data_IF_647114901272
#
_entry.id   IF_647114901272
#
_cell.length_a   1.000
_cell.length_b   1.000
_cell.length_c   1.000
_cell.angle_alpha   90.00
_cell.angle_beta   90.00
_cell.angle_gamma   90.00
#
_symmetry.space_group_name_H-M   'P 1'
#
loop_
_entity.id
_entity.type
_entity.pdbx_description
1 polymer ?
#
# COMPACT_ATOMS: atom_id res chain seq x y z
N UNK A 1 -14.09 13.02 -19.02
CA UNK A 1 -14.29 13.02 -18.11
C UNK A 1 -15.09 12.28 -17.40
N UNK A 2 -14.75 10.72 -16.38
CA UNK A 2 -15.90 10.84 -15.40
C UNK A 2 -16.25 12.23 -14.53
N UNK A 3 -17.52 11.72 -13.90
CA UNK A 3 -18.24 12.61 -13.23
C UNK A 3 -17.80 11.99 -11.73
N UNK A 4 -16.89 12.80 -11.21
CA UNK A 4 -16.43 12.74 -10.08
C UNK A 4 -16.69 13.37 -8.83
N UNK A 5 -17.05 13.02 -7.67
CA UNK A 5 -17.31 14.04 -6.56
C UNK A 5 -16.51 13.92 -5.53
N UNK A 6 -16.44 12.84 -4.61
CA UNK A 6 -15.32 12.81 -3.37
C UNK A 6 -14.76 10.77 -4.00
N UNK A 7 -13.71 11.07 -4.11
CA UNK A 7 -12.80 9.75 -4.42
C UNK A 7 -11.82 9.47 -3.54
N UNK A 8 -11.82 7.97 -3.10
CA UNK A 8 -11.09 7.35 -2.74
C UNK A 8 -10.36 6.26 -3.42
N UNK A 9 -8.90 5.92 -3.11
CA UNK A 9 -8.45 4.74 -3.28
C UNK A 9 -8.14 3.54 -2.41
N UNK A 10 -8.42 2.63 -3.03
CA UNK A 10 -7.55 1.39 -2.08
C UNK A 10 -6.44 1.90 -1.71
N UNK A 11 -4.99 2.45 -1.96
CA UNK A 11 -3.89 3.17 -2.33
C UNK A 11 -3.97 3.76 -0.88
N UNK A 12 -4.73 4.51 -0.42
CA UNK A 12 -4.99 5.53 0.80
C UNK A 12 -4.79 4.50 2.07
N UNK A 13 -5.16 2.86 1.98
CA UNK A 13 -4.84 2.20 3.17
C UNK A 13 -3.31 2.42 3.89
N UNK A 14 -2.46 2.52 2.77
CA UNK A 14 -0.73 3.16 2.67
C UNK A 14 -0.70 4.57 4.12
N UNK A 15 -1.40 5.33 3.37
CA UNK A 15 -1.32 6.71 4.06
C UNK A 15 -1.84 6.04 6.01
N UNK A 16 -2.27 5.26 6.08
CA UNK A 16 -2.68 5.16 7.39
C UNK A 16 -1.65 5.17 9.13
N UNK A 17 -0.54 4.87 8.16
CA UNK A 17 0.74 4.31 9.21
C UNK A 17 0.91 5.52 9.72
N UNK A 18 1.11 6.80 8.84
CA UNK A 18 1.35 8.02 9.37
C UNK A 18 -0.02 8.42 10.58
N UNK A 19 -0.89 8.08 10.49
CA UNK A 19 -2.11 8.19 11.06
C UNK A 19 -1.71 7.77 12.62
N UNK A 20 -1.52 6.59 12.61
CA UNK A 20 -1.18 5.59 13.72
C UNK A 20 0.18 5.68 14.22
N UNK A 21 0.95 6.16 13.77
CA UNK A 21 2.24 6.89 14.31
C UNK A 21 2.27 8.09 15.16
N UNK A 22 1.57 9.05 14.14
CA UNK A 22 1.30 10.46 14.56
C UNK A 22 0.27 10.13 15.87
N UNK A 23 -0.88 9.40 16.20
CA UNK A 23 -1.57 9.23 17.38
C UNK A 23 -0.69 8.39 18.39
N UNK A 24 0.43 7.66 18.58
CA UNK A 24 0.98 7.28 19.26
C UNK A 24 2.18 8.15 19.57
N UNK A 25 2.54 9.52 18.91
CA UNK A 25 3.40 10.54 19.13
C UNK A 25 3.18 11.52 20.05
N UNK A 26 2.27 12.00 19.40
CA UNK A 26 1.38 12.88 20.15
C UNK A 26 0.11 12.64 21.26
N UNK A 27 -0.30 11.18 21.65
CA UNK A 27 -1.32 10.45 22.37
C UNK A 27 -2.11 11.45 22.06
N UNK A 28 -2.40 12.05 20.95
CA UNK A 28 -4.13 12.07 20.07
C UNK A 28 -4.64 11.01 19.83
N UNK A 29 -5.71 10.68 20.51
CA UNK A 29 -6.54 9.63 19.74
C UNK A 29 -7.36 10.05 18.46
N UNK A 30 -7.57 11.24 18.55
CA UNK A 30 -8.42 11.40 16.80
C UNK A 30 -7.86 11.23 15.21
N UNK A 31 -6.14 10.85 15.41
CA UNK A 31 -5.42 10.32 14.57
C UNK A 31 -5.95 8.72 14.50
N UNK A 32 -6.01 8.06 15.64
CA UNK A 32 -5.83 6.35 15.50
C UNK A 32 -7.67 6.23 15.01
N UNK A 33 -8.42 7.20 15.32
CA UNK A 33 -10.06 6.95 15.34
C UNK A 33 -10.49 6.94 13.85
N UNK A 34 -9.16 8.57 13.15
CA UNK A 34 -9.32 8.08 11.91
C UNK A 34 -9.49 7.19 10.72
N UNK A 35 -8.06 6.65 11.02
CA UNK A 35 -7.10 5.93 10.60
C UNK A 35 -8.26 4.57 10.44
N UNK A 36 -8.58 4.26 11.56
CA UNK A 36 -9.56 2.73 11.66
C UNK A 36 -11.61 3.02 11.37
N UNK A 37 -11.79 4.56 11.25
CA UNK A 37 -12.67 4.71 10.16
C UNK A 37 -12.39 4.24 8.71
N UNK A 38 -11.32 5.29 8.38
CA UNK A 38 -11.07 4.42 6.96
C UNK A 38 -10.63 3.24 6.27
N UNK A 39 -10.36 2.54 7.58
CA UNK A 39 -9.74 0.88 7.33
C UNK A 39 -11.09 0.45 7.21
N UNK A 40 -11.98 0.52 7.98
CA UNK A 40 -13.34 0.11 8.54
C UNK A 40 -13.67 0.42 6.85
N UNK A 41 -14.37 1.22 6.76
CA UNK A 41 -14.75 2.01 4.97
C UNK A 41 -14.27 1.26 3.96
N UNK A 42 -13.25 1.29 4.07
CA UNK A 42 -12.35 0.36 2.97
C UNK A 42 -12.80 -1.02 3.17
N UNK A 43 -12.64 -1.84 4.20
CA UNK A 43 -13.01 -3.14 4.11
C UNK A 43 -14.74 -3.04 3.54
N UNK A 44 -15.33 -2.07 3.54
CA UNK A 44 -16.96 -2.22 3.15
C UNK A 44 -17.32 -1.90 2.08
N UNK A 45 -16.35 -0.99 1.27
CA UNK A 45 -16.57 -0.54 0.35
C UNK A 45 -16.16 -0.99 -0.96
N UNK A 46 -14.61 -0.88 -0.34
CA UNK A 46 -13.30 -1.66 -1.66
C UNK A 46 -13.28 -2.85 -1.63
N UNK A 47 -14.08 -3.50 -1.08
CA UNK A 47 -13.66 -5.41 -1.10
C UNK A 47 -14.99 -5.85 -1.59
N UNK A 48 -14.80 -6.85 -2.46
CA UNK A 48 -15.98 -8.15 -3.03
C UNK A 48 -15.70 -9.05 -2.17
N UNK A 49 -16.94 -10.32 -2.29
CA UNK A 49 -17.05 -11.23 -1.49
C UNK A 49 -15.76 -11.93 -1.25
N UNK A 50 -14.84 -12.15 -2.80
CA UNK A 50 -13.79 -12.79 -3.05
C UNK A 50 -12.41 -12.44 -2.56
N UNK A 51 -12.88 -11.19 -1.92
CA UNK A 51 -11.57 -10.32 -1.10
C UNK A 51 -10.59 -9.74 -2.12
N UNK A 52 -11.04 -9.68 -3.65
CA UNK A 52 -10.71 -8.57 -4.57
C UNK A 52 -10.88 -7.45 -4.48
N UNK A 53 -10.05 -6.26 -4.54
CA UNK A 53 -11.22 -4.80 -4.45
C UNK A 53 -10.74 -4.28 -5.84
N UNK A 54 -11.71 -3.19 -5.49
CA UNK A 54 -12.15 -1.74 -6.34
C UNK A 54 -10.79 -0.72 -6.11
N UNK A 55 -10.44 -0.61 -7.64
CA UNK A 55 -9.37 0.45 -6.89
C UNK A 55 -9.89 1.71 -6.53
N UNK A 56 -11.00 2.36 -7.28
CA UNK A 56 -11.55 3.78 -6.84
C UNK A 56 -12.68 3.94 -6.37
N UNK A 57 -13.20 4.14 -5.10
CA UNK A 57 -14.88 4.44 -5.07
C UNK A 57 -15.15 5.59 -4.77
N UNK A 58 -15.89 6.15 -5.62
CA UNK A 58 -16.30 7.63 -6.20
C UNK A 58 -17.77 7.78 -4.56
N UNK A 59 -17.67 9.08 -4.40
CA UNK A 59 -18.77 8.78 -3.19
C UNK A 59 -18.98 10.27 -3.71
N UNK A 60 -20.63 10.57 -2.94
CA UNK A 60 -21.44 11.83 -2.74
C UNK A 60 -20.67 12.67 -1.62
N UNK A 61 -19.68 13.97 -1.70
CA UNK A 61 -18.86 14.53 -0.65
C UNK A 61 -20.01 14.84 0.26
N UNK A 62 -21.51 15.28 0.07
CA UNK A 62 -22.53 15.79 0.94
C UNK A 62 -22.77 14.72 2.05
N UNK A 63 -23.78 13.34 0.95
CA UNK A 63 -24.35 12.25 1.69
C UNK A 63 -23.45 11.28 2.17
N UNK A 64 -21.90 11.03 1.81
CA UNK A 64 -21.81 10.00 1.99
C UNK A 64 -21.80 8.93 0.72
N UNK A 65 -22.75 8.55 0.16
CA UNK A 65 -23.30 7.57 -0.35
C UNK A 65 -22.50 7.22 -1.88
N UNK A 66 -22.12 5.78 -2.14
CA UNK A 66 -21.44 5.13 -3.44
C UNK A 66 -21.85 6.08 -4.76
N UNK A 67 -21.61 6.40 -5.03
CA UNK A 67 -22.16 7.11 -6.94
C UNK A 67 -21.32 5.92 -7.51
N UNK A 68 -19.89 5.57 -7.64
CA UNK A 68 -19.76 4.68 -8.65
C UNK A 68 -18.19 4.20 -8.21
N UNK A 69 -18.20 2.75 -8.56
CA UNK A 69 -16.58 1.70 -8.28
C UNK A 69 -16.21 1.38 -9.76
N UNK A 70 -14.63 1.89 -9.60
CA UNK A 70 -14.26 1.77 -11.02
C UNK A 70 -12.46 1.74 -10.66
N UNK A 71 -12.03 1.48 -12.04
CA UNK A 71 -10.72 2.09 -11.77
C UNK A 71 -9.44 3.07 -12.15
N UNK A 72 -8.94 3.69 -12.14
CA UNK A 72 -7.65 4.38 -12.51
C UNK A 72 -6.72 3.69 -13.66
N UNK A 73 -6.40 2.82 -13.09
CA UNK A 73 -4.94 1.93 -13.09
C UNK A 73 -4.97 1.02 -13.62
N UNK A 74 -6.09 -0.37 -13.45
CA UNK A 74 -6.41 -1.18 -13.78
C UNK A 74 -7.23 -1.23 -15.00
N UNK A 75 -7.70 -2.86 -15.25
CA UNK A 75 -7.77 -3.05 -16.95
C UNK A 75 -9.22 -2.72 -16.90
N UNK A 76 -10.36 -2.87 -16.21
CA UNK A 76 -11.63 -2.47 -16.56
C UNK A 76 -12.37 -1.84 -14.89
N UNK A 77 -13.21 -1.83 -14.73
CA UNK A 77 -13.39 -0.99 -13.45
C UNK A 77 -13.88 -2.15 -12.49
N UNK A 78 -14.06 -3.10 -13.01
CA UNK A 78 -14.69 -4.87 -12.05
C UNK A 78 -13.19 -5.29 -11.87
N UNK A 79 -12.22 -4.83 -12.59
CA UNK A 79 -10.93 -5.75 -12.49
C UNK A 79 -10.37 -5.79 -11.42
N UNK A 80 -9.33 -6.79 -10.80
CA UNK A 80 -8.35 -6.89 -9.98
C UNK A 80 -7.16 -6.23 -9.91
N UNK A 81 -7.03 -4.76 -10.26
CA UNK A 81 -5.30 -4.37 -10.34
C UNK A 81 -4.33 -4.70 -9.29
N UNK A 82 -3.31 -5.42 -9.67
CA UNK A 82 -2.61 -5.84 -9.04
C UNK A 82 -1.77 -5.04 -7.90
N UNK A 83 -1.41 -3.62 -8.46
CA UNK A 83 -0.83 -3.01 -7.03
C UNK A 83 -1.92 -2.48 -6.19
N UNK A 84 -3.37 -2.24 -6.26
CA UNK A 84 -4.13 -1.67 -5.71
C UNK A 84 -4.63 -3.42 -4.43
N UNK A 85 -4.45 -4.26 -4.71
CA UNK A 85 -4.25 -5.37 -4.20
C UNK A 85 -2.99 -5.51 -3.21
N UNK A 86 -2.42 -5.27 -3.49
CA UNK A 86 -0.49 -5.00 -2.83
C UNK A 86 -1.22 -4.24 -1.45
N UNK A 87 -1.52 -2.78 -2.24
CA UNK A 87 -1.45 -1.94 -1.61
C UNK A 87 -2.60 -2.52 0.05
N UNK A 88 -3.54 -2.95 -0.34
CA UNK A 88 -4.27 -3.76 0.63
C UNK A 88 -3.79 -4.36 1.38
N UNK A 89 -3.44 -5.55 1.03
CA UNK A 89 -2.85 -6.55 1.77
C UNK A 89 -1.55 -5.83 2.87
N UNK A 90 -0.80 -5.17 2.42
CA UNK A 90 0.18 -4.14 3.30
C UNK A 90 -0.43 -3.33 4.55
N UNK A 91 -1.63 -2.56 3.94
CA UNK A 91 -2.64 -1.56 4.57
C UNK A 91 -3.09 -2.15 5.88
N UNK A 92 -3.58 -3.40 5.56
CA UNK A 92 -4.63 -4.16 6.94
C UNK A 92 -3.52 -5.03 7.67
N UNK A 93 -2.05 -5.65 6.73
CA UNK A 93 -1.25 -6.22 7.50
C UNK A 93 -0.77 -5.22 8.96
N UNK A 94 -0.62 -3.65 8.10
CA UNK A 94 0.12 -2.60 9.26
C UNK A 94 -1.12 -2.58 10.23
N UNK A 95 -2.16 -2.40 9.84
CA UNK A 95 -3.62 -2.06 10.31
C UNK A 95 -3.66 -2.92 11.57
N UNK A 96 -3.50 -3.93 11.80
CA UNK A 96 -3.43 -5.37 12.41
C UNK A 96 -1.97 -5.12 13.32
N UNK A 97 -1.23 -4.80 13.21
CA UNK A 97 0.74 -4.50 13.56
C UNK A 97 0.28 -3.27 14.83
N UNK A 98 -0.76 -1.95 14.25
CA UNK A 98 -0.62 -0.96 14.49
C UNK A 98 -1.91 -0.97 16.03
N UNK A 99 -3.35 -1.80 15.54
CA UNK A 99 -4.22 -1.82 16.48
C UNK A 99 -4.74 -3.16 17.53
N UNK A 100 -4.15 -4.04 16.69
CA UNK A 100 -4.73 -5.16 17.26
C UNK A 100 -5.61 -6.32 17.42
N UNK A 101 -6.52 -5.20 16.08
CA UNK A 101 -8.09 -5.78 16.29
C UNK A 101 -7.95 -6.61 14.82
N UNK A 102 -8.56 -7.94 15.58
CA UNK A 102 -8.50 -8.95 14.49
C UNK A 102 -9.06 -8.97 12.97
N UNK A 103 -10.06 -7.88 12.85
CA UNK A 103 -10.62 -7.85 11.33
C UNK A 103 -9.63 -7.62 10.53
N UNK A 104 -8.80 -7.02 10.93
CA UNK A 104 -7.67 -6.41 10.07
C UNK A 104 -6.62 -7.20 9.56
N UNK A 105 -6.38 -8.49 10.61
CA UNK A 105 -5.96 -9.80 10.58
C UNK A 105 -6.46 -10.93 9.37
N UNK A 106 -8.02 -10.38 9.28
CA UNK A 106 -8.50 -11.66 8.77
C UNK A 106 -8.71 -10.85 7.51
N UNK A 107 -8.80 -9.87 7.43
CA UNK A 107 -8.91 -9.23 5.94
C UNK A 107 -7.55 -9.48 5.04
N UNK A 108 -6.31 -9.04 5.72
CA UNK A 108 -5.05 -9.57 5.47
C UNK A 108 -4.65 -10.67 4.82
N UNK A 109 -5.10 -11.63 5.76
CA UNK A 109 -5.22 -12.86 5.36
C UNK A 109 -5.66 -13.53 4.11
N UNK A 110 -7.01 -13.14 3.83
CA UNK A 110 -8.10 -13.54 2.81
C UNK A 110 -7.35 -12.36 1.75
N UNK A 111 -6.98 -11.62 1.58
CA UNK A 111 -6.19 -10.77 0.74
C UNK A 111 -5.27 -11.28 -0.18
N UNK A 112 -4.38 -11.93 1.30
CA UNK A 112 -3.24 -12.77 0.93
C UNK A 112 -3.48 -13.74 0.27
N UNK A 113 -4.51 -14.80 0.63
CA UNK A 113 -5.04 -15.84 -0.20
C UNK A 113 -5.71 -16.00 -1.48
N UNK A 114 -6.25 -14.50 -1.19
CA UNK A 114 -7.32 -14.21 -2.97
C UNK A 114 -5.92 -14.33 -3.91
N UNK A 115 -4.47 -13.16 -3.54
CA UNK A 115 -3.81 -13.13 -4.60
C UNK A 115 -2.61 -14.33 -5.11
N UNK A 116 -2.28 -15.03 -3.42
CA UNK A 116 -1.30 -16.07 -3.98
C UNK A 116 -2.23 -17.41 -4.82
N UNK A 117 -3.47 -17.60 -4.93
CA UNK A 117 -3.94 -18.52 -4.78
C UNK A 117 -4.54 -18.08 -6.65
N UNK A 118 -4.63 -17.05 -7.10
CA UNK A 118 -5.02 -16.61 -8.12
C UNK A 118 -4.40 -17.58 -9.51
N UNK A 119 -5.11 -17.75 -10.42
CA UNK A 119 -5.13 -18.14 -11.24
C UNK A 119 -4.21 -17.42 -12.29
N UNK A 120 -4.10 -16.77 -12.58
CA UNK A 120 -2.79 -15.53 -13.09
C UNK A 120 -2.17 -15.01 -12.51
N UNK A 121 -1.38 -15.24 -11.52
CA UNK A 121 -0.43 -15.66 -10.93
C UNK A 121 0.55 -16.41 -11.24
N UNK A 122 1.69 -15.42 -12.41
CA UNK A 122 2.73 -16.68 -12.73
C UNK A 122 3.72 -17.31 -11.84
N UNK A 123 4.51 -18.72 -12.60
CA UNK A 123 5.21 -19.47 -12.25
C UNK A 123 6.14 -18.59 -11.64
N UNK A 124 6.58 -17.60 -11.72
CA UNK A 124 7.70 -16.59 -11.12
C UNK A 124 7.19 -15.72 -10.18
N UNK A 125 5.93 -15.41 -9.47
CA UNK A 125 5.23 -14.87 -8.45
C UNK A 125 5.44 -13.63 -8.64
N UNK A 126 5.92 -13.01 -9.88
CA UNK A 126 5.89 -11.52 -10.02
C UNK A 126 4.27 -11.02 -10.98
N UNK A 127 3.35 -10.91 -10.20
CA UNK A 127 2.27 -10.96 -11.07
C UNK A 127 2.40 -9.96 -11.93
N UNK A 128 1.39 -9.93 -13.25
CA UNK A 128 0.74 -9.35 -14.24
C UNK A 128 0.34 -7.69 -13.58
N UNK A 129 0.25 -6.74 -14.48
CA UNK A 129 0.20 -5.51 -14.08
C UNK A 129 -1.81 -5.25 -13.09
N UNK A 130 -2.61 -6.27 -13.81
CA UNK A 130 -3.79 -6.49 -13.50
C UNK A 130 -3.99 -7.79 -13.60
N UNK A 131 -4.86 -8.55 -12.48
CA UNK A 131 -5.09 -10.24 -12.26
C UNK A 131 -5.64 -10.46 -13.21
N UNK A 132 -7.04 -9.32 -13.98
CA UNK A 132 -8.00 -10.00 -14.81
C UNK A 132 -7.59 -9.70 -16.25
N UNK A 133 -6.58 -9.04 -16.58
CA UNK A 133 -6.37 -8.28 -18.03
C UNK A 133 -5.72 -9.81 -18.85
N UNK A 134 -6.18 -9.65 -20.16
CA UNK A 134 -5.83 -10.51 -20.78
C UNK A 134 -4.51 -11.34 -21.15
N UNK A 135 -4.03 -12.48 -20.59
CA UNK A 135 -2.51 -12.83 -20.95
C UNK A 135 -1.82 -12.82 -22.01
N UNK A 136 -1.26 -12.24 -22.25
CA UNK A 136 -0.42 -12.57 -23.91
C UNK A 136 0.96 -12.26 -23.89
N UNK A 137 1.59 -12.52 -24.56
CA UNK A 137 3.27 -12.09 -24.27
C UNK A 137 3.63 -11.12 -24.36
N UNK A 138 2.86 -9.47 -24.80
CA UNK A 138 3.47 -8.59 -24.20
C UNK A 138 2.95 -8.41 -22.87
N UNK A 139 1.51 -9.18 -22.17
CA UNK A 139 1.02 -8.45 -21.11
C UNK A 139 2.45 -7.84 -19.86
N UNK A 140 2.35 -6.64 -19.70
CA UNK A 140 3.26 -6.52 -18.69
C UNK A 140 3.01 -6.71 -17.23
N UNK A 141 4.14 -7.39 -16.91
CA UNK A 141 4.51 -7.28 -15.60
C UNK A 141 4.82 -6.16 -14.36
N UNK A 142 4.06 -6.33 -13.10
CA UNK A 142 4.39 -5.13 -11.90
C UNK A 142 5.56 -5.88 -11.19
N UNK A 143 6.63 -5.48 -11.15
CA UNK A 143 7.65 -5.61 -10.19
C UNK A 143 7.12 -4.90 -8.79
N UNK A 144 6.54 -3.89 -9.28
CA UNK A 144 6.04 -2.80 -7.94
C UNK A 144 5.15 -3.26 -6.70
N UNK A 145 4.43 -4.03 -7.93
CA UNK A 145 2.82 -5.40 -6.71
C UNK A 145 3.85 -6.59 -6.17
N UNK A 146 4.83 -6.69 -6.42
CA UNK A 146 5.24 -8.22 -6.20
C UNK A 146 6.24 -7.74 -4.73
N UNK A 147 6.61 -6.44 -4.81
CA UNK A 147 7.87 -6.00 -3.84
C UNK A 147 7.09 -6.02 -2.44
N UNK A 148 6.06 -5.07 -2.71
CA UNK A 148 4.89 -4.78 -1.42
C UNK A 148 4.06 -5.80 -0.83
N UNK A 149 3.68 -7.09 -2.04
CA UNK A 149 2.91 -8.42 -1.34
C UNK A 149 4.22 -8.81 -0.74
N UNK A 150 5.42 -8.68 -1.22
CA UNK A 150 6.79 -10.04 -0.31
C UNK A 150 6.60 -8.94 0.85
N UNK A 151 6.78 -7.85 1.10
CA UNK A 151 7.48 -6.97 2.33
C UNK A 151 5.65 -7.28 3.07
N UNK A 152 4.96 -7.05 2.73
CA UNK A 152 3.64 -7.57 3.66
C UNK A 152 3.48 -9.27 4.23
N UNK A 153 3.39 -9.72 3.27
CA UNK A 153 3.45 -11.22 3.19
C UNK A 153 4.54 -11.88 4.36
N UNK A 154 5.69 -11.25 4.77
CA UNK A 154 7.15 -11.50 5.69
C UNK A 154 6.00 -11.29 6.99
N UNK A 155 5.23 -9.88 7.01
CA UNK A 155 5.44 -9.34 8.18
C UNK A 155 4.12 -10.13 8.64
N UNK A 156 3.27 -10.50 7.42
CA UNK A 156 1.77 -10.98 8.15
C UNK A 156 2.31 -12.71 8.65
N UNK A 157 3.17 -13.35 8.03
CA UNK A 157 3.36 -14.37 8.36
C UNK A 157 4.14 -14.47 10.09
N UNK A 158 4.45 -13.39 10.14
CA UNK A 158 4.36 -13.42 11.92
C UNK A 158 3.58 -13.49 12.81
N UNK A 159 2.55 -13.40 12.47
CA UNK A 159 0.81 -12.69 12.36
C UNK A 159 0.06 -13.76 12.93
N UNK A 160 0.37 -14.55 11.86
CA UNK A 160 -0.54 -15.89 11.89
C UNK A 160 -0.47 -17.25 13.06
N UNK A 161 -1.20 -17.66 13.04
CA UNK A 161 -0.58 -18.74 14.27
C UNK A 161 -0.56 -20.14 13.78
N UNK A 162 -1.55 -20.17 12.58
CA UNK A 162 -1.64 -21.21 11.73
C UNK A 162 -0.36 -21.45 10.76
N UNK A 163 0.86 -22.37 11.54
CA UNK A 163 2.14 -22.90 10.91
C UNK A 163 1.73 -23.20 9.35
N UNK A 164 1.26 -23.63 8.91
CA UNK A 164 0.43 -24.13 7.54
C UNK A 164 0.71 -22.77 6.70
N UNK A 165 -0.45 -21.62 7.35
CA UNK A 165 -0.29 -21.08 6.26
C UNK A 165 0.67 -19.98 6.49
N UNK A 166 1.45 -19.55 7.57
CA UNK A 166 2.69 -18.65 7.68
C UNK A 166 3.71 -18.96 6.85
N UNK A 167 3.72 -20.36 7.10
CA UNK A 167 4.72 -20.62 5.99
C UNK A 167 4.10 -20.56 4.18
N UNK A 168 3.30 -20.79 3.78
CA UNK A 168 2.66 -20.43 2.43
C UNK A 168 2.95 -19.24 2.18
N UNK A 169 2.67 -18.41 3.03
CA UNK A 169 2.62 -16.67 3.12
C UNK A 169 4.50 -16.76 2.92
N UNK A 170 5.32 -16.73 3.38
CA UNK A 170 6.92 -16.39 3.59
C UNK A 170 7.44 -17.39 2.46
N UNK A 171 6.87 -18.58 2.09
CA UNK A 171 7.77 -19.29 1.02
C UNK A 171 6.86 -18.25 -0.56
N UNK A 172 5.82 -17.59 -0.76
CA UNK A 172 5.53 -16.97 -1.99
C UNK A 172 6.22 -15.26 -1.93
N UNK A 173 6.41 -15.24 -0.38
CA UNK A 173 7.27 -13.89 -0.53
C UNK A 173 9.12 -14.40 -0.94
N UNK A 174 9.41 -15.56 -0.70
CA UNK A 174 10.81 -15.83 -0.88
C UNK A 174 10.88 -15.94 -2.26
N UNK A 175 10.25 -16.77 -3.12
CA UNK A 175 9.96 -16.91 -4.30
C UNK A 175 9.60 -15.56 -5.02
N UNK A 176 9.24 -14.76 -4.64
CA UNK A 176 8.73 -13.53 -5.46
C UNK A 176 10.26 -12.52 -5.18
N UNK A 177 10.86 -12.46 -3.89
CA UNK A 177 12.44 -12.05 -3.85
C UNK A 177 13.23 -12.50 -4.65
N UNK A 178 13.33 -13.78 -4.92
CA UNK A 178 14.22 -14.56 -5.63
C UNK A 178 13.93 -14.66 -6.97
N UNK A 179 12.75 -14.29 -8.00
CA UNK A 179 12.81 -13.84 -9.32
C UNK A 179 13.17 -12.28 -9.25
N UNK A 180 13.04 -11.47 -8.43
CA UNK A 180 13.16 -10.01 -8.15
C UNK A 180 14.87 -9.46 -8.25
N UNK A 181 15.35 -10.23 -7.81
CA UNK A 181 16.94 -10.34 -7.33
C UNK A 181 17.86 -10.92 -8.71
N UNK A 182 16.75 -11.67 -9.44
CA UNK A 182 17.50 -12.10 -11.15
C UNK A 182 16.97 -11.32 -12.03
N UNK A 183 17.69 -11.73 -12.86
CA UNK A 183 17.27 -11.27 -14.42
C UNK A 183 16.10 -11.97 -14.60
N UNK A 184 15.04 -11.30 -15.56
CA UNK A 184 15.16 -9.77 -15.71
C UNK A 184 14.80 -8.29 -15.10
N UNK A 185 14.36 -8.98 -13.99
CA UNK A 185 13.89 -8.23 -13.19
C UNK A 185 14.69 -7.08 -12.42
N UNK A 186 16.10 -7.52 -12.21
CA UNK A 186 17.28 -6.92 -11.41
C UNK A 186 17.80 -6.35 -12.54
N UNK A 187 18.14 -5.13 -12.67
CA UNK A 187 19.13 -4.49 -13.00
C UNK A 187 20.47 -4.08 -12.73
N UNK A 188 21.08 -4.34 -13.96
CA UNK A 188 23.08 -3.83 -13.75
C UNK A 188 23.19 -2.81 -12.99
N UNK A 189 24.35 -2.81 -12.23
CA UNK A 189 24.96 -1.60 -12.33
C UNK A 189 24.84 -0.86 -13.26
N UNK A 190 24.64 0.70 -12.90
CA UNK A 190 24.75 1.42 -14.53
C UNK A 190 23.71 1.54 -15.66
N UNK A 191 22.61 0.54 -15.05
CA UNK A 191 21.61 0.42 -15.90
C UNK A 191 20.34 0.84 -15.67
N UNK A 192 18.98 1.03 -16.32
CA UNK A 192 18.05 1.42 -15.58
C UNK A 192 17.63 3.09 -15.04
N UNK A 193 18.79 3.65 -15.18
CA UNK A 193 18.64 4.90 -14.99
C UNK A 193 19.26 5.10 -13.04
N UNK A 194 20.10 3.84 -12.70
CA UNK A 194 20.56 3.75 -11.37
C UNK A 194 18.57 3.00 -10.55
N UNK A 195 17.65 2.79 -11.38
CA UNK A 195 17.21 1.95 -10.50
C UNK A 195 17.18 0.63 -10.59
N UNK A 196 16.60 -0.01 -9.16
CA UNK A 196 17.26 -1.43 -8.97
C UNK A 196 16.55 -2.20 -9.81
N UNK A 197 15.04 -2.28 -9.38
CA UNK A 197 14.07 -3.14 -10.91
C UNK A 197 13.42 -2.54 -12.26
N UNK A 198 13.55 -3.55 -12.79
CA UNK A 198 12.99 -3.17 -13.81
C UNK A 198 11.21 -3.89 -13.69
N UNK A 199 10.79 -3.79 -15.03
CA UNK A 199 10.08 -4.10 -15.37
C UNK A 199 8.13 -4.12 -14.37
N UNK A 200 8.25 -2.66 -13.91
CA UNK A 200 7.14 -2.25 -12.52
C UNK A 200 6.02 -1.57 -13.83
N UNK A 201 4.63 -1.52 -13.49
CA UNK A 201 3.45 -0.92 -14.34
C UNK A 201 3.17 0.05 -13.24
N UNK A 202 3.44 1.49 -14.00
CA UNK A 202 2.71 2.61 -13.21
C UNK A 202 1.23 2.75 -13.70
N UNK A 203 0.87 3.31 -14.93
CA UNK A 203 -0.64 3.58 -15.11
C UNK A 203 -0.37 2.87 -16.76
N UNK A 204 -0.86 1.52 -17.28
CA UNK A 204 -0.88 0.88 -18.19
C UNK A 204 -2.51 1.86 -18.96
N UNK A 205 -2.82 1.78 -18.93
CA UNK A 205 -4.67 2.80 -19.35
C UNK A 205 -3.63 4.23 -19.79
N UNK A 206 -3.06 4.73 -19.57
CA UNK A 206 -2.28 5.78 -19.36
C UNK A 206 -0.62 5.49 -20.45
N UNK A 207 -0.35 4.61 -20.56
CA UNK A 207 0.89 4.56 -21.67
C UNK A 207 2.34 4.13 -20.85
N UNK A 208 1.89 4.29 -19.46
CA UNK A 208 3.43 3.98 -18.46
C UNK A 208 3.40 2.74 -17.92
N UNK A 209 4.13 1.86 -18.60
CA UNK A 209 4.67 0.42 -18.57
C UNK A 209 5.77 0.44 -18.79
N UNK A 210 6.55 -0.90 -18.04
CA UNK A 210 7.66 -1.81 -18.37
C UNK A 210 8.69 -0.35 -18.02
N UNK A 211 8.24 0.31 -16.88
CA UNK A 211 9.20 1.50 -16.58
C UNK A 211 9.68 0.76 -14.84
N UNK A 212 10.89 1.59 -14.60
CA UNK A 212 11.27 1.64 -13.33
C UNK A 212 10.71 3.01 -12.28
N UNK A 213 10.33 2.10 -11.28
CA UNK A 213 9.38 2.98 -9.89
C UNK A 213 10.25 3.22 -9.01
N UNK A 214 10.44 4.18 -8.32
CA UNK A 214 10.89 4.17 -6.79
C UNK A 214 10.32 3.82 -5.85
N UNK A 215 9.17 3.64 -5.58
CA UNK A 215 8.53 2.88 -4.90
C UNK A 215 8.43 1.71 -4.76
N UNK A 216 8.75 0.44 -6.40
CA UNK A 216 8.94 -0.97 -6.39
C UNK A 216 10.64 -0.98 -5.17
N UNK A 217 11.88 0.10 -5.76
CA UNK A 217 13.21 -0.15 -5.16
C UNK A 217 12.85 0.16 -3.31
N UNK A 218 11.92 0.58 -3.29
CA UNK A 218 11.80 1.34 -2.03
C UNK A 218 11.22 -0.17 -1.05
N UNK A 219 10.60 -1.16 -1.18
CA UNK A 219 9.76 -1.74 -1.18
C UNK A 219 10.36 -3.39 -1.19
N UNK A 220 11.29 -3.39 -2.07
CA UNK A 220 12.36 -4.46 -2.52
C UNK A 220 13.01 -4.40 -1.48
N UNK A 221 13.53 -2.93 -0.82
CA UNK A 221 15.09 -3.17 -0.09
C UNK A 221 14.08 -3.42 1.06
N UNK A 222 12.95 -3.01 1.43
CA UNK A 222 11.91 -3.31 3.31
C UNK A 222 11.97 -4.68 3.16
N UNK A 223 11.56 -5.68 2.04
CA UNK A 223 11.38 -7.02 2.42
C UNK A 223 12.42 -7.45 2.02
N UNK A 224 13.25 -7.20 1.57
CA UNK A 224 14.79 -7.92 2.06
C UNK A 224 15.55 -7.57 3.72
N UNK A 225 15.53 -6.27 4.07
CA UNK A 225 15.27 -6.11 5.65
C UNK A 225 14.64 -6.40 6.13
N UNK A 226 12.94 -6.77 6.11
CA UNK A 226 12.31 -7.82 6.57
C UNK A 226 12.49 -8.85 6.96
N UNK A 227 12.71 -9.99 5.75
CA UNK A 227 13.50 -10.98 5.72
C UNK A 227 14.58 -11.16 6.37
N UNK A 228 15.80 -10.81 6.05
CA UNK A 228 17.39 -10.38 6.98
C UNK A 228 17.04 -10.62 8.25
N UNK A 229 15.69 -9.80 9.00
CA UNK A 229 15.39 -9.56 10.35
C UNK A 229 14.70 -10.72 10.84
N UNK A 230 13.83 -11.43 10.06
CA UNK A 230 13.11 -12.67 10.43
C UNK A 230 14.05 -13.70 10.76
N UNK A 231 15.27 -14.02 9.60
CA UNK A 231 15.92 -15.02 9.62
C UNK A 231 17.22 -14.68 10.83
N UNK A 232 17.31 -13.54 11.14
CA UNK A 232 18.21 -13.24 12.50
C UNK A 232 17.63 -13.51 13.52
N UNK A 233 16.19 -13.50 13.79
CA UNK A 233 14.93 -14.03 15.14
C UNK A 233 14.89 -12.74 15.49
N UNK A 234 14.92 -11.71 14.34
CA UNK A 234 14.31 -10.13 15.34
C UNK A 234 13.31 -9.77 14.78
N UNK A 235 12.55 -8.70 15.37
CA UNK A 235 11.25 -8.12 14.76
C UNK A 235 11.50 -7.71 13.62
N UNK A 236 10.68 -8.18 12.60
CA UNK A 236 11.14 -7.74 11.47
C UNK A 236 10.20 -6.18 10.91
N UNK A 237 9.34 -5.53 12.15
CA UNK A 237 9.40 -4.41 12.25
C UNK A 237 9.91 -3.70 12.88
N UNK A 238 10.49 -2.51 13.10
CA UNK A 238 11.35 -2.16 14.42
C UNK A 238 10.10 -1.08 14.79
N UNK A 239 9.64 -0.83 15.25
CA UNK A 239 9.09 0.26 15.57
C UNK A 239 9.17 1.62 16.35
N UNK A 240 10.01 0.99 17.43
CA UNK A 240 10.23 1.28 18.53
C UNK A 240 12.13 2.25 18.31
N UNK A 241 12.52 2.06 17.89
CA UNK A 241 14.05 2.51 17.38
C UNK A 241 13.93 3.80 16.60
N UNK A 242 12.81 4.14 15.89
CA UNK A 242 13.04 4.97 14.72
C UNK A 242 12.18 6.56 15.82
N UNK A 243 11.61 6.53 16.68
CA UNK A 243 10.73 7.62 17.31
C UNK A 243 11.43 8.09 18.52
N UNK A 244 11.64 6.79 19.50
CA UNK A 244 12.13 7.19 20.97
C UNK A 244 13.26 8.29 21.57
N UNK A 245 14.07 7.65 20.50
CA UNK A 245 15.54 8.28 21.00
C UNK A 245 16.00 9.11 19.75
N UNK A 246 15.72 10.10 18.98
CA UNK A 246 15.97 10.15 17.59
C UNK A 246 16.28 11.63 18.14
N UNK A 247 17.20 12.95 18.19
CA UNK A 247 17.45 13.82 18.44
C UNK A 247 15.76 14.53 17.81
N UNK A 248 15.81 14.55 16.15
CA UNK A 248 14.57 15.37 15.80
C UNK A 248 13.55 14.99 16.40
N UNK A 249 13.19 13.76 17.07
CA UNK A 249 12.03 13.70 17.45
C UNK A 249 11.02 14.35 17.74
N UNK A 250 11.35 15.64 18.61
CA UNK A 250 10.73 17.01 18.74
C UNK A 250 9.98 17.75 17.33
N UNK A 251 11.21 17.42 16.67
CA UNK A 251 10.57 18.31 15.66
C UNK A 251 9.95 17.47 14.11
N UNK A 252 9.95 15.95 14.46
CA UNK A 252 8.77 15.50 13.68
C UNK A 252 8.11 15.35 14.44
N UNK A 253 7.74 15.30 15.62
CA UNK A 253 6.10 15.21 16.34
C UNK A 253 5.29 16.74 15.65
N UNK A 254 6.35 18.03 15.99
CA UNK A 254 5.71 19.06 15.33
C UNK A 254 5.50 19.37 13.97
N UNK A 255 5.87 18.46 12.88
CA UNK A 255 5.45 18.27 11.77
C UNK A 255 4.31 17.75 11.61
N UNK A 256 4.84 16.57 11.83
CA UNK A 256 3.36 15.53 11.38
C UNK A 256 2.00 16.25 12.17
N UNK A 257 2.23 16.75 13.28
CA UNK A 257 1.10 17.52 14.09
C UNK A 257 0.29 18.62 12.86
N UNK A 258 1.25 19.08 12.42
CA UNK A 258 0.80 20.63 11.44
C UNK A 258 -0.01 20.09 10.07
N UNK A 259 0.94 18.79 9.53
CA UNK A 259 0.27 18.39 8.39
C UNK A 259 -0.86 17.66 8.81
N UNK A 260 -1.09 16.97 10.06
CA UNK A 260 -2.33 16.27 9.91
C UNK A 260 -3.01 17.03 10.42
N UNK A 261 -3.10 17.68 11.33
CA UNK A 261 -4.48 18.68 12.16
C UNK A 261 -5.58 19.07 11.54
N UNK A 262 -4.85 19.74 10.20
CA UNK A 262 -5.65 20.61 8.99
C UNK A 262 -6.83 19.59 8.60
N UNK A 263 -6.24 18.70 8.21
CA UNK A 263 -6.86 17.38 7.44
C UNK A 263 -8.06 16.79 8.47
N UNK A 264 -7.61 16.66 9.88
CA UNK A 264 -8.44 16.20 10.81
C UNK A 264 -9.52 17.24 11.14
N UNK A 265 -9.10 18.56 10.98
CA UNK A 265 -10.09 19.59 11.42
C UNK A 265 -11.36 19.69 10.31
N UNK A 266 -10.76 19.65 9.01
CA UNK A 266 -11.42 19.53 7.43
C UNK A 266 -12.71 18.26 7.62
N UNK A 267 -12.10 17.05 7.89
CA UNK A 267 -12.95 15.81 8.04
C UNK A 267 -13.96 16.42 9.32
N UNK A 268 -13.92 16.79 10.87
CA UNK A 268 -14.11 16.79 11.39
C UNK A 268 -15.27 17.80 11.27
N UNK A 269 -15.12 19.07 10.53
CA UNK A 269 -15.87 19.95 9.98
C UNK A 269 -17.18 19.70 9.25
N UNK A 270 -17.22 18.32 8.42
CA UNK A 270 -17.72 18.18 7.14
C UNK A 270 -17.73 19.01 5.81
N UNK A 271 -16.69 19.77 5.90
CA UNK A 271 -15.70 20.74 4.99
C UNK A 271 -14.96 20.22 4.38
N UNK A 272 -14.91 18.86 3.92
CA UNK A 272 -14.17 18.51 2.70
C UNK A 272 -14.45 19.48 1.30
N UNK A 273 -14.24 21.00 1.36
CA UNK A 273 -14.37 21.50 0.04
C UNK A 273 -12.95 20.93 -1.05
N UNK A 274 -13.32 21.07 -2.23
CA UNK A 274 -11.94 20.27 -2.96
C UNK A 274 -10.80 21.20 -3.55
N UNK A 275 -10.47 21.91 -2.39
CA UNK A 275 -9.63 22.48 -1.91
C UNK A 275 -8.52 21.68 -1.04
N UNK A 276 -8.15 20.56 -1.11
CA UNK A 276 -7.26 20.77 0.50
C UNK A 276 -5.75 21.39 0.43
N UNK A 277 -5.22 22.11 1.08
CA UNK A 277 -3.97 22.98 0.91
C UNK A 277 -2.52 22.41 0.42
N UNK A 278 -3.12 21.11 -0.67
CA UNK A 278 -1.48 21.46 -0.76
C UNK A 278 -1.17 21.78 -1.84
N UNK A 279 -1.90 23.31 -2.12
CA UNK A 279 -1.18 24.12 -3.17
C UNK A 279 -1.08 25.20 -2.41
N UNK A 280 -0.93 25.33 -0.68
CA UNK A 280 -0.31 26.67 -0.16
C UNK A 280 0.76 25.39 0.70
N UNK A 281 0.92 24.26 -0.03
CA UNK A 281 2.60 24.14 0.51
C UNK A 281 3.67 24.07 -0.45
N UNK A 282 3.02 25.03 -1.81
CA UNK A 282 3.90 25.03 -2.35
C UNK A 282 4.35 27.10 -2.49
N UNK A 283 3.34 27.32 -2.14
CA UNK A 283 3.60 29.16 -1.90
C UNK A 283 4.68 29.50 -0.31
N UNK A 284 4.93 28.50 -0.35
CA UNK A 284 6.43 29.41 0.85
C UNK A 284 7.19 29.59 -0.30
N UNK A 285 7.31 30.60 -0.01
CA UNK A 285 8.62 31.71 -1.21
C UNK A 285 9.84 31.79 -0.64
N UNK A 286 10.29 31.14 0.33
CA UNK A 286 11.90 30.91 0.66
C UNK A 286 12.35 29.57 0.65
N UNK A 287 11.83 28.64 -0.49
CA UNK A 287 12.23 27.64 -0.77
C UNK A 287 12.57 27.91 -2.50
N UNK A 288 13.56 28.73 -2.59
CA UNK A 288 14.47 28.75 -4.19
C UNK A 288 15.78 28.91 -3.52
N UNK A 289 15.88 27.58 -3.13
CA UNK A 289 17.47 27.26 -3.43
C UNK A 289 17.86 25.72 -3.00
#
# INVERSE_FOLDING_TARGET
RKNRDFIVIVDNMMNLELLTVTSALTADPQYLDMARTHANTTIRNHYRPDYSSWHVVNYNGETGEIISKETEQGHADGSAWSRGQAWGLYGFTMMYRQTRDARYLEQAVHIAEFLMDHPALPKDKIPYWDLDAPVTKDTPRDASSACIMASALIELSTFVQDPVLSQRFLTLAEQQLTSLSKAPYRAKAGENANFILKHSTANKPAGTFDTPLVYADYYYIEALLRYKRLLEGRPVVDVRTVVSDHPDRELWISTLDRIARPVVANLAAGTLKKNLPFESLSADPDRRE
#
